data_IF_578426083943
#
_entry.id   IF_578426083943
#
_cell.length_a   1.000
_cell.length_b   1.000
_cell.length_c   1.000
_cell.angle_alpha   90.00
_cell.angle_beta   90.00
_cell.angle_gamma   90.00
#
_symmetry.space_group_name_H-M   'P 1'
#
loop_
_entity.id
_entity.type
_entity.pdbx_description
1 polymer ?
#
# COMPACT_ATOMS: atom_id res chain seq x y z
N UNK A 1 13.81 -3.96 7.21
CA UNK A 1 13.37 -3.28 6.17
C UNK A 1 13.46 -2.00 6.02
N UNK A 2 13.85 -1.13 5.19
CA UNK A 2 14.84 0.04 4.79
C UNK A 2 13.57 1.19 5.09
N UNK A 3 13.31 2.51 4.80
CA UNK A 3 12.74 3.34 4.45
C UNK A 3 11.78 3.20 3.54
N UNK A 4 13.16 2.95 1.94
CA UNK A 4 12.74 2.77 1.04
C UNK A 4 11.37 1.58 0.53
N UNK A 5 11.50 0.47 1.63
CA UNK A 5 10.79 -0.57 1.18
C UNK A 5 9.20 -0.12 1.66
N UNK A 6 9.33 0.36 2.62
CA UNK A 6 8.09 1.13 3.42
C UNK A 6 7.73 1.80 2.19
N UNK A 7 7.83 2.67 1.62
CA UNK A 7 7.27 3.79 0.39
C UNK A 7 6.77 2.43 -0.18
N UNK A 8 7.76 2.18 -1.23
CA UNK A 8 6.95 0.90 -2.01
C UNK A 8 6.34 -0.13 -1.53
N UNK A 9 5.75 -0.32 -0.64
CA UNK A 9 4.62 -1.09 -0.11
C UNK A 9 3.37 0.08 0.34
N UNK A 10 3.74 0.79 0.72
CA UNK A 10 2.47 2.18 1.17
C UNK A 10 2.33 2.51 -0.67
N UNK A 11 2.97 2.73 -1.41
CA UNK A 11 2.71 3.16 -3.32
C UNK A 11 2.11 2.04 -3.88
N UNK A 12 2.18 0.97 -3.23
CA UNK A 12 1.51 -0.31 -4.19
C UNK A 12 0.33 -0.23 -3.59
N UNK A 13 -0.17 -0.27 -2.15
CA UNK A 13 -1.20 -0.29 -1.01
C UNK A 13 -2.17 0.99 -1.61
N UNK A 14 -1.79 1.83 -2.17
CA UNK A 14 -2.27 2.96 -2.56
C UNK A 14 -2.79 3.10 -4.08
N UNK A 15 -2.13 2.48 -5.09
CA UNK A 15 -2.63 2.10 -6.19
C UNK A 15 -3.18 1.18 -6.76
N UNK A 16 -2.85 -0.03 -6.24
CA UNK A 16 -3.71 -1.32 -6.13
C UNK A 16 -4.41 -1.86 -5.30
N UNK A 17 -6.10 -1.43 -5.54
CA UNK A 17 -6.74 -1.71 -4.24
C UNK A 17 -6.93 -3.64 -4.11
N UNK A 18 -6.75 -4.35 -5.17
CA UNK A 18 -6.34 -6.12 -4.96
C UNK A 18 -5.34 -6.32 -3.92
N UNK A 19 -4.25 -5.35 -4.08
CA UNK A 19 -3.24 -5.41 -3.24
C UNK A 19 -3.30 -4.97 -1.73
N UNK A 20 -4.08 -4.18 -1.69
CA UNK A 20 -4.36 -3.00 -0.61
C UNK A 20 -5.15 -4.12 0.64
N UNK A 21 -6.05 -4.65 -0.25
CA UNK A 21 -7.39 -5.61 0.56
C UNK A 21 -6.16 -6.58 1.20
N UNK A 22 -5.50 -7.45 -0.30
CA UNK A 22 -4.83 -8.51 0.84
C UNK A 22 -3.69 -8.56 2.01
N UNK A 23 -3.03 -7.15 1.58
CA UNK A 23 -2.01 -6.46 2.52
C UNK A 23 -2.67 -6.06 3.75
N UNK A 24 -3.71 -5.35 3.89
CA UNK A 24 -4.69 -5.41 5.35
C UNK A 24 -4.96 -6.58 5.64
N UNK A 25 -5.60 -7.43 4.98
CA UNK A 25 -5.79 -8.84 5.71
C UNK A 25 -4.70 -9.39 6.34
N UNK A 26 -3.56 -9.77 5.50
CA UNK A 26 -2.07 -10.40 6.67
C UNK A 26 -0.97 -9.52 6.21
N UNK A 27 -0.80 -8.18 6.80
CA UNK A 27 0.28 -7.37 6.40
C UNK A 27 1.83 -8.68 7.14
N UNK A 28 1.93 -9.65 8.35
CA UNK A 28 3.33 -10.35 8.25
C UNK A 28 3.51 -11.05 6.61
N UNK A 29 2.08 -11.45 6.35
CA UNK A 29 2.21 -13.02 5.44
C UNK A 29 2.36 -12.19 3.94
N UNK A 30 2.29 -10.88 3.80
CA UNK A 30 1.91 -9.70 2.42
C UNK A 30 3.99 -9.13 2.55
N UNK A 31 4.20 -9.00 3.39
CA UNK A 31 5.48 -8.64 3.56
C UNK A 31 6.64 -9.51 3.35
N UNK A 32 6.51 -10.83 3.77
CA UNK A 32 7.28 -12.16 3.38
C UNK A 32 7.46 -12.42 2.50
N UNK A 33 5.97 -12.28 1.52
CA UNK A 33 5.66 -12.80 -0.04
C UNK A 33 6.28 -12.25 -0.58
N UNK A 34 6.65 -10.58 -0.19
CA UNK A 34 7.52 -9.50 -1.09
C UNK A 34 8.87 -9.91 -0.51
N UNK A 35 9.74 -10.92 0.14
CA UNK A 35 10.60 -10.97 0.53
C UNK A 35 11.13 -9.88 1.50
N UNK A 36 10.06 -9.04 2.30
CA UNK A 36 10.71 -8.23 3.45
C UNK A 36 10.68 -8.37 4.87
N UNK A 37 12.02 -8.73 5.07
CA UNK A 37 11.95 -9.18 7.05
C UNK A 37 11.85 -7.80 7.81
N UNK A 38 10.26 -7.62 7.90
CA UNK A 38 9.28 -6.87 8.67
C UNK A 38 9.99 -6.86 10.29
N UNK A 39 10.33 -5.26 10.93
CA UNK A 39 10.87 -5.55 12.56
C UNK A 39 9.39 -5.38 12.79
N UNK A 40 9.55 -5.75 13.81
CA UNK A 40 8.00 -5.39 15.04
C UNK A 40 7.51 -3.57 14.81
N UNK A 41 7.96 -3.07 14.63
CA UNK A 41 7.86 -1.30 14.23
C UNK A 41 7.31 -1.65 13.53
N UNK A 42 8.29 -1.73 11.86
CA UNK A 42 7.34 -1.72 10.85
C UNK A 42 6.11 -2.25 10.98
N UNK A 43 5.61 -3.62 11.72
CA UNK A 43 4.66 -4.04 11.41
C UNK A 43 3.42 -3.51 12.44
N UNK A 44 4.15 -3.01 13.68
CA UNK A 44 3.23 -1.80 13.98
C UNK A 44 2.55 -0.23 13.32
N UNK A 45 3.68 0.24 12.37
CA UNK A 45 2.93 1.02 11.64
C UNK A 45 2.25 0.75 10.96
N UNK A 46 2.39 -0.49 9.74
CA UNK A 46 1.43 -0.90 9.21
C UNK A 46 0.07 -1.49 9.62
N UNK A 47 -0.03 -1.95 10.86
CA UNK A 47 -1.41 -2.30 11.70
C UNK A 47 -2.34 -1.05 11.68
N UNK A 48 -1.40 0.50 12.15
CA UNK A 48 -2.15 1.69 12.31
C UNK A 48 -2.37 2.00 10.44
N UNK A 49 -2.05 1.77 9.23
CA UNK A 49 -2.51 1.68 8.18
C UNK A 49 -3.94 1.18 7.83
N UNK A 50 -4.44 -0.18 8.77
CA UNK A 50 -5.58 -0.87 8.55
C UNK A 50 -6.85 0.37 8.86
N UNK A 51 -6.69 1.66 9.14
CA UNK A 51 -7.38 2.33 9.63
C UNK A 51 -8.45 3.16 8.47
N UNK A 52 -9.37 3.78 8.28
CA UNK A 52 -10.45 4.17 7.78
C UNK A 52 -9.82 5.10 6.43
N UNK A 53 -8.94 6.58 7.33
CA UNK A 53 -8.48 7.29 6.65
C UNK A 53 -7.72 6.36 5.07
N UNK A 54 -6.55 5.60 5.33
CA UNK A 54 -5.65 5.54 4.36
C UNK A 54 -6.58 4.75 2.87
N UNK A 55 -7.60 3.63 3.41
CA UNK A 55 -8.49 3.61 2.03
C UNK A 55 -9.26 4.59 1.52
N UNK A 56 -9.75 5.29 2.88
CA UNK A 56 -10.38 7.18 1.92
C UNK A 56 -9.45 7.48 1.02
N UNK A 57 -7.86 7.75 1.53
CA UNK A 57 -7.60 8.52 0.49
C UNK A 57 -7.18 7.82 -0.58
N UNK A 58 -6.84 6.24 -0.41
CA UNK A 58 -6.54 5.07 -1.78
C UNK A 58 -7.72 5.38 -2.63
N UNK A 59 -8.60 5.36 -2.44
CA UNK A 59 -10.46 5.53 -2.96
C UNK A 59 -10.45 7.04 -3.33
N UNK A 60 -9.86 8.32 -3.08
CA UNK A 60 -9.59 9.52 -3.66
C UNK A 60 -8.87 9.42 -4.82
N UNK A 61 -7.48 8.74 -4.93
CA UNK A 61 -6.82 8.53 -5.90
C UNK A 61 -7.13 7.74 -6.59
N UNK A 62 -7.52 6.73 -6.72
CA UNK A 62 -8.48 5.79 -7.66
C UNK A 62 -9.37 6.62 -8.13
N UNK A 63 -10.77 7.25 -7.89
CA UNK A 63 -11.45 7.81 -8.49
C UNK A 63 -10.24 9.19 -9.20
N UNK A 64 -9.79 9.71 -8.78
CA UNK A 64 -8.81 10.86 -9.68
C UNK A 64 -8.80 10.33 -11.11
N UNK A 65 -7.47 9.23 -10.77
CA UNK A 65 -6.99 8.92 -11.62
C UNK A 65 -8.50 8.13 -13.50
N UNK A 66 -9.74 7.42 -12.29
CA UNK A 66 -10.30 6.75 -13.24
C UNK A 66 -11.34 8.24 -13.90
N UNK A 67 -11.43 9.33 -13.33
CA UNK A 67 -11.30 10.92 -14.23
C UNK A 67 -10.46 11.32 -15.04
N UNK A 68 -9.22 11.20 -14.83
CA UNK A 68 -7.84 11.73 -15.31
C UNK A 68 -6.81 10.69 -15.69
N UNK A 69 -7.14 10.10 -16.75
CA UNK A 69 -6.42 8.85 -16.99
C UNK A 69 -4.79 9.50 -16.79
N UNK A 70 -3.53 8.58 -16.12
CA UNK A 70 -2.47 9.00 -16.67
C UNK A 70 -2.44 9.18 -17.73
N UNK A 71 -1.30 10.15 -18.49
CA UNK A 71 -0.48 10.10 -19.53
C UNK A 71 0.27 8.67 -20.01
N UNK A 72 -0.04 8.03 -21.40
CA UNK A 72 0.61 6.63 -21.40
C UNK A 72 1.73 6.76 -21.68
N UNK A 73 3.10 8.20 -21.74
CA UNK A 73 4.29 8.42 -21.41
C UNK A 73 5.02 7.83 -20.06
N UNK A 74 3.69 7.47 -19.03
CA UNK A 74 3.93 7.40 -17.47
C UNK A 74 4.19 6.00 -17.46
N UNK A 75 3.22 4.75 -18.24
CA UNK A 75 3.57 3.39 -18.20
C UNK A 75 5.15 3.11 -19.28
#
# INVERSE_FOLDING_TARGET
>A
MSPEDVQKVLGRALLEPGFRKQFLADIPGTLATLGFKASPEALAFFAKLGNQPFSDAASDIEGFFAANPLPNSWF
#
